data_IF_213050838314
#
_entry.id   IF_213050838314
#
_cell.length_a   1.000
_cell.length_b   1.000
_cell.length_c   1.000
_cell.angle_alpha   90.00
_cell.angle_beta   90.00
_cell.angle_gamma   90.00
#
_symmetry.space_group_name_H-M   'P 1'
#
loop_
_entity.id
_entity.type
_entity.pdbx_description
1 polymer ?
#
# COMPACT_ATOMS: atom_id res chain seq x y z
N UNK A 1 -1.47 -7.95 13.56
CA UNK A 1 -1.46 -6.30 12.99
C UNK A 1 -1.51 -5.76 14.49
N UNK A 2 -2.54 -5.66 15.25
CA UNK A 2 -2.67 -5.34 16.37
C UNK A 2 -1.06 -5.07 17.22
N UNK A 3 -0.49 -6.34 17.40
CA UNK A 3 1.01 -6.22 17.45
C UNK A 3 1.55 -4.93 17.56
N UNK A 4 1.73 -4.28 15.77
CA UNK A 4 2.79 -3.61 15.46
C UNK A 4 1.72 -1.98 15.77
N UNK A 5 0.33 -2.10 15.68
CA UNK A 5 0.08 -0.89 15.91
C UNK A 5 0.16 -0.66 17.79
N UNK A 6 -0.02 -0.97 18.18
CA UNK A 6 0.58 -0.90 19.87
C UNK A 6 1.74 -0.39 20.26
N UNK A 7 2.75 -1.55 19.54
CA UNK A 7 4.43 -1.08 19.51
C UNK A 7 5.04 0.50 18.85
N UNK A 8 4.07 0.32 17.59
CA UNK A 8 4.48 1.22 17.21
C UNK A 8 3.47 3.08 17.87
N UNK A 9 2.69 2.64 18.53
CA UNK A 9 2.30 3.58 19.12
C UNK A 9 2.79 4.62 20.09
N UNK A 10 4.17 3.83 20.70
CA UNK A 10 4.99 4.36 21.41
C UNK A 10 5.87 5.62 20.98
N UNK A 11 6.56 5.40 20.25
CA UNK A 11 7.33 5.91 19.30
C UNK A 11 6.61 7.30 18.83
N UNK A 12 5.50 7.24 18.17
CA UNK A 12 4.76 7.92 17.85
C UNK A 12 4.46 9.31 19.16
N UNK A 13 3.92 8.60 20.28
CA UNK A 13 3.80 9.25 21.29
C UNK A 13 4.88 10.57 21.29
N UNK A 14 6.09 9.54 21.56
CA UNK A 14 7.28 10.17 22.12
C UNK A 14 7.46 11.10 21.22
N UNK A 15 7.29 11.51 20.01
CA UNK A 15 7.84 12.44 18.82
C UNK A 15 7.61 14.03 19.45
N UNK A 16 6.59 13.96 20.37
CA UNK A 16 6.37 15.15 21.00
C UNK A 16 7.28 15.99 21.75
N UNK A 17 8.35 14.47 22.92
CA UNK A 17 8.92 15.05 23.52
C UNK A 17 10.58 15.54 22.96
N UNK A 18 10.45 15.08 21.38
CA UNK A 18 12.12 14.87 21.04
C UNK A 18 12.11 16.73 20.79
N UNK A 19 13.82 16.92 21.07
CA UNK A 19 14.25 18.10 21.09
C UNK A 19 15.36 18.49 20.15
N UNK A 20 15.64 17.54 19.72
CA UNK A 20 17.37 17.90 19.45
C UNK A 20 17.08 17.05 17.48
N UNK A 21 17.91 17.07 16.56
CA UNK A 21 17.90 16.44 15.21
C UNK A 21 17.95 14.91 15.20
N UNK A 22 19.13 14.15 16.15
CA UNK A 22 19.43 13.15 16.18
C UNK A 22 18.18 12.08 16.44
N UNK A 23 17.61 12.52 17.77
CA UNK A 23 16.32 12.38 18.59
C UNK A 23 15.44 12.23 17.14
N UNK A 24 14.81 13.16 16.42
CA UNK A 24 13.54 13.59 15.10
C UNK A 24 14.10 12.22 14.41
N UNK A 25 15.42 11.74 14.11
CA UNK A 25 15.54 10.93 12.93
C UNK A 25 15.40 9.58 13.41
N UNK A 26 15.62 9.60 15.21
CA UNK A 26 15.46 8.37 15.65
C UNK A 26 14.23 7.53 15.86
N UNK A 27 13.04 8.58 16.29
CA UNK A 27 12.15 8.83 16.11
C UNK A 27 11.09 8.61 15.07
N UNK A 28 11.75 9.21 13.96
CA UNK A 28 10.99 8.81 12.56
C UNK A 28 11.46 7.43 12.08
N UNK A 29 12.64 6.69 12.65
CA UNK A 29 12.85 5.53 12.25
C UNK A 29 11.97 3.98 13.09
N UNK A 30 11.70 4.62 13.85
CA UNK A 30 10.77 3.85 14.90
C UNK A 30 9.29 4.03 14.17
N UNK A 31 8.71 5.45 13.97
CA UNK A 31 7.22 5.47 13.74
C UNK A 31 7.48 4.32 12.24
N UNK A 32 8.09 4.51 11.69
CA UNK A 32 8.39 3.90 9.57
C UNK A 32 7.92 2.10 10.49
N UNK A 33 7.93 1.77 11.54
CA UNK A 33 7.65 0.15 11.75
C UNK A 33 6.21 0.34 11.89
N UNK A 34 5.38 1.34 11.64
CA UNK A 34 3.88 1.37 11.95
C UNK A 34 3.66 1.23 10.21
N UNK A 35 4.33 1.45 9.21
CA UNK A 35 4.08 1.18 8.01
C UNK A 35 4.01 -0.37 7.60
N UNK A 36 4.73 -0.89 8.40
CA UNK A 36 4.79 -2.73 8.20
C UNK A 36 3.24 -3.29 8.91
N UNK A 37 2.54 -2.06 9.29
CA UNK A 37 0.97 -2.72 9.35
C UNK A 37 0.66 -3.04 8.00
N UNK A 38 0.69 -2.41 7.01
CA UNK A 38 -0.01 -2.51 5.80
C UNK A 38 0.22 -4.07 5.19
N UNK A 39 0.95 -4.46 5.39
CA UNK A 39 1.12 -5.84 5.06
C UNK A 39 0.31 -7.17 5.84
N UNK A 40 -0.17 -7.19 7.11
CA UNK A 40 -1.00 -7.94 7.70
C UNK A 40 -2.07 -7.47 7.59
N UNK A 41 -2.24 -5.88 6.76
CA UNK A 41 -3.70 -5.10 6.50
C UNK A 41 -4.08 -5.84 5.19
N UNK A 42 -3.25 -5.76 4.32
CA UNK A 42 -3.74 -6.75 2.82
C UNK A 42 -3.64 -7.97 2.83
N UNK A 43 -3.14 -8.68 3.60
CA UNK A 43 -3.65 -9.87 3.58
C UNK A 43 -4.41 -10.65 4.38
N UNK A 44 -5.06 -9.93 5.80
CA UNK A 44 -6.22 -9.92 6.37
C UNK A 44 -7.60 -9.88 5.47
N UNK A 45 -6.97 -8.66 4.42
CA UNK A 45 -8.27 -8.45 3.38
C UNK A 45 -8.66 -9.22 2.63
N UNK A 46 -7.16 -10.20 2.17
CA UNK A 46 -7.65 -10.81 1.06
C UNK A 46 -7.94 -12.42 1.24
N UNK A 47 -7.83 -12.48 2.83
CA UNK A 47 -8.55 -13.88 3.09
C UNK A 47 -9.90 -13.53 3.55
N UNK A 48 -10.64 -13.09 3.71
CA UNK A 48 -11.85 -12.43 4.11
C UNK A 48 -12.77 -12.37 2.66
N UNK A 49 -11.93 -12.41 1.61
CA UNK A 49 -12.91 -11.73 0.29
C UNK A 49 -12.56 -12.62 -1.04
N UNK A 50 -13.78 -13.22 -1.75
CA UNK A 50 -13.69 -14.02 -3.46
C UNK A 50 -12.44 -12.77 -3.89
N UNK A 51 -11.96 -13.49 -4.81
CA UNK A 51 -11.21 -13.36 -6.16
C UNK A 51 -11.43 -12.10 -7.01
N UNK A 52 -13.01 -12.21 -7.03
CA UNK A 52 -13.70 -11.48 -8.08
C UNK A 52 -13.71 -9.69 -7.37
N UNK A 53 -13.56 -10.22 -6.31
CA UNK A 53 -13.94 -8.80 -5.77
C UNK A 53 -12.59 -7.76 -4.53
N UNK A 54 -11.55 -8.90 -4.73
CA UNK A 54 -10.48 -8.85 -3.51
C UNK A 54 -9.42 -7.63 -4.28
N UNK A 55 -9.60 -6.99 -5.48
CA UNK A 55 -8.57 -5.47 -5.76
C UNK A 55 -9.94 -4.91 -5.49
N UNK A 56 -10.92 -4.22 -5.34
CA UNK A 56 -11.79 -3.39 -4.91
C UNK A 56 -11.45 -3.56 -3.62
N UNK A 57 -11.48 -4.40 -3.07
CA UNK A 57 -11.44 -4.34 -1.45
C UNK A 57 -10.14 -3.89 -0.83
N UNK A 58 -8.85 -4.51 -1.25
CA UNK A 58 -7.32 -4.14 -1.28
C UNK A 58 -7.33 -2.91 -1.33
N UNK A 59 -7.59 -2.56 -2.28
CA UNK A 59 -7.94 -1.02 -3.04
C UNK A 59 -8.22 -0.03 -2.23
N UNK A 60 -9.45 -0.41 -1.53
CA UNK A 60 -10.65 0.25 -0.51
C UNK A 60 -9.87 0.63 0.92
N UNK A 61 -9.20 -0.49 1.43
CA UNK A 61 -8.53 -0.53 2.65
C UNK A 61 -6.93 0.29 2.71
N UNK A 62 -6.42 0.03 1.54
CA UNK A 62 -5.18 1.21 1.40
C UNK A 62 -5.44 2.61 1.09
N UNK A 63 -6.15 3.08 0.21
CA UNK A 63 -6.55 4.62 -0.23
C UNK A 63 -7.41 4.85 1.29
N UNK A 64 -8.35 4.62 1.45
CA UNK A 64 -8.49 4.74 3.11
C UNK A 64 -7.25 5.16 4.37
N UNK A 65 -6.04 3.90 4.24
CA UNK A 65 -4.74 4.48 4.83
C UNK A 65 -4.28 5.50 4.44
N UNK A 66 -4.17 5.74 2.90
CA UNK A 66 -3.52 6.89 2.18
C UNK A 66 -3.65 7.88 2.78
N UNK A 67 -5.22 8.35 2.44
CA UNK A 67 -6.13 9.13 3.06
C UNK A 67 -5.83 9.69 4.29
N UNK A 68 -5.22 9.45 5.31
CA UNK A 68 -4.99 9.73 6.55
C UNK A 68 -3.78 11.04 6.12
N UNK A 69 -2.99 10.44 5.25
CA UNK A 69 -2.16 11.42 4.97
C UNK A 69 -2.33 13.25 4.61
N UNK A 70 -3.38 13.21 3.54
CA UNK A 70 -4.49 14.16 3.19
C UNK A 70 -5.32 14.39 4.92
N UNK A 71 -5.74 13.84 5.21
CA UNK A 71 -6.59 14.38 6.47
C UNK A 71 -5.90 15.27 7.46
N UNK A 72 -4.45 14.80 7.60
CA UNK A 72 -3.37 15.65 8.43
C UNK A 72 -3.29 17.12 8.45
N UNK A 73 -3.31 17.34 6.90
CA UNK A 73 -2.95 18.43 6.51
C UNK A 73 -4.23 19.20 7.34
N UNK A 74 -5.36 18.80 7.32
CA UNK A 74 -6.46 19.65 8.14
C UNK A 74 -6.65 19.22 9.66
N UNK A 75 -6.53 18.26 10.54
CA UNK A 75 -6.90 17.67 11.74
C UNK A 75 -5.53 18.75 12.25
N UNK A 76 -4.69 18.34 11.76
CA UNK A 76 -3.32 18.98 12.80
C UNK A 76 -3.11 20.58 12.89
N UNK A 77 -3.37 21.14 11.85
CA UNK A 77 -3.48 22.59 12.07
C UNK A 77 -4.75 23.05 13.04
N UNK A 78 -5.85 22.18 13.15
CA UNK A 78 -7.24 22.54 13.57
C UNK A 78 -7.15 21.97 15.00
N UNK A 79 -6.34 21.27 15.31
CA UNK A 79 -5.97 20.85 16.37
C UNK A 79 -5.01 22.01 17.43
N UNK A 80 -3.98 22.65 16.60
CA UNK A 80 -3.21 23.15 16.98
C UNK A 80 -3.67 24.61 17.22
N UNK A 81 -4.67 25.39 16.63
CA UNK A 81 -5.17 26.57 16.48
C UNK A 81 -6.20 26.22 17.50
N UNK A 82 -6.70 25.04 18.76
CA UNK A 82 -7.16 25.10 19.04
C UNK A 82 -7.04 25.03 20.59
N UNK A 83 -5.56 24.89 20.76
CA UNK A 83 -4.79 24.41 21.90
C UNK A 83 -4.49 25.86 21.65
N UNK A 84 -4.10 26.74 21.12
CA UNK A 84 -4.17 28.27 21.07
C UNK A 84 -5.00 28.84 21.56
N UNK A 85 -6.07 28.67 21.17
CA UNK A 85 -7.14 29.62 21.89
C UNK A 85 -7.25 29.45 23.32
N UNK A 86 -6.85 27.76 23.91
CA UNK A 86 -6.24 28.01 25.54
C UNK A 86 -5.71 27.98 26.28
N UNK A 87 -4.39 29.04 25.16
CA UNK A 87 -3.32 29.62 25.84
C UNK A 87 -2.25 28.92 25.89
N UNK A 88 -2.33 28.01 25.33
CA UNK A 88 -0.73 27.25 25.11
C UNK A 88 -0.23 28.13 23.88
N UNK A 89 1.33 28.15 23.82
CA UNK A 89 2.33 28.84 23.07
C UNK A 89 1.94 27.84 21.58
N UNK A 90 2.49 28.24 20.47
CA UNK A 90 2.74 27.55 19.08
C UNK A 90 3.75 26.08 19.71
N UNK A 91 4.61 26.68 19.76
CA UNK A 91 5.77 25.60 19.85
C UNK A 91 4.94 23.94 20.88
N UNK A 92 4.29 24.97 22.07
CA UNK A 92 3.73 24.06 22.67
C UNK A 92 2.49 23.19 22.46
N UNK A 93 1.81 23.67 21.93
CA UNK A 93 0.41 23.08 20.78
C UNK A 93 0.99 21.83 19.50
N UNK A 94 1.83 22.30 18.91
CA UNK A 94 2.28 21.80 18.28
C UNK A 94 3.05 20.25 18.73
N UNK A 95 3.38 20.14 20.15
CA UNK A 95 4.55 19.12 20.49
C UNK A 95 2.81 18.14 20.81
N UNK A 96 2.01 18.52 21.73
CA UNK A 96 1.08 17.98 22.36
C UNK A 96 0.33 17.45 21.19
N UNK A 97 -0.06 17.94 20.47
CA UNK A 97 -1.01 17.82 19.05
C UNK A 97 -0.07 16.19 18.29
N UNK A 98 1.43 16.23 18.07
CA UNK A 98 2.30 15.26 17.86
C UNK A 98 2.00 14.21 18.90
N UNK A 99 2.07 14.14 20.02
CA UNK A 99 2.38 13.44 21.10
C UNK A 99 0.65 12.73 21.25
N UNK A 100 -0.09 13.48 21.70
CA UNK A 100 -1.79 13.33 21.47
C UNK A 100 -2.06 12.54 20.47
N UNK A 101 -2.79 13.20 19.71
CA UNK A 101 -3.00 12.67 18.63
C UNK A 101 -3.19 11.65 17.77
N UNK A 102 -1.87 11.28 17.16
CA UNK A 102 -1.75 9.64 17.08
C UNK A 102 -1.93 8.56 17.68
N UNK A 103 -1.37 9.09 19.28
CA UNK A 103 -1.36 7.61 20.07
C UNK A 103 -2.81 7.15 20.26
N UNK A 104 -3.62 8.18 20.36
CA UNK A 104 -4.84 7.92 20.73
C UNK A 104 -6.12 7.23 19.81
N UNK A 105 -5.73 7.67 18.52
CA UNK A 105 -6.32 6.91 17.34
C UNK A 105 -5.48 5.64 17.27
N UNK A 106 -4.08 5.31 17.36
CA UNK A 106 -3.75 3.71 17.10
C UNK A 106 -4.15 3.28 18.46
N UNK A 107 -4.09 4.04 19.39
CA UNK A 107 -4.63 2.76 20.16
C UNK A 107 -5.86 2.26 20.05
N UNK A 108 -6.69 3.75 20.07
CA UNK A 108 -7.94 3.39 19.97
C UNK A 108 -8.73 2.51 18.96
N UNK A 109 -7.87 2.14 17.59
CA UNK A 109 -7.84 1.64 16.48
C UNK A 109 -7.42 0.33 17.09
N UNK A 110 -6.40 -0.07 17.73
CA UNK A 110 -5.79 -1.23 18.03
C UNK A 110 -7.05 -2.13 19.07
N UNK A 111 -7.78 -1.47 19.62
CA UNK A 111 -8.76 -1.98 20.44
C UNK A 111 -10.01 -2.11 20.14
N UNK A 112 -10.43 -1.65 18.98
CA UNK A 112 -11.93 -1.86 18.03
C UNK A 112 -11.14 -3.05 17.17
N UNK A 113 -9.73 -3.31 16.93
CA UNK A 113 -9.54 -5.00 16.28
C UNK A 113 -9.66 -6.00 17.42
N UNK A 114 -9.52 -5.40 18.78
CA UNK A 114 -8.97 -6.91 19.50
C UNK A 114 -10.55 -7.00 19.74
N UNK A 115 -11.16 -6.10 20.09
CA UNK A 115 -13.16 -6.20 20.34
C UNK A 115 -13.69 -6.77 18.93
N UNK A 116 -13.46 -6.38 17.97
CA UNK A 116 -14.34 -7.17 16.98
C UNK A 116 -14.15 -7.40 15.83
N UNK A 117 -12.46 -7.73 15.69
CA UNK A 117 -11.62 -8.41 14.41
C UNK A 117 -11.40 -9.82 14.78
N UNK A 118 -11.74 -10.80 13.78
CA UNK A 118 -11.98 -12.40 13.88
C UNK A 118 -10.23 -12.43 12.59
N UNK A 119 -9.53 -13.26 13.16
CA UNK A 119 -8.54 -13.89 12.07
C UNK A 119 -8.68 -14.25 10.71
N UNK A 120 -9.24 -15.01 10.71
CA UNK A 120 -10.16 -15.90 9.51
C UNK A 120 -11.43 -16.05 9.69
N UNK A 121 -12.29 -15.64 8.17
CA UNK A 121 -13.80 -16.40 8.29
C UNK A 121 -13.87 -18.15 8.88
N UNK A 122 -12.85 -19.04 8.80
CA UNK A 122 -12.86 -19.90 9.22
C UNK A 122 -12.37 -20.13 10.44
N UNK A 123 -12.20 -19.08 11.46
CA UNK A 123 -11.74 -18.92 13.06
C UNK A 123 -10.00 -19.04 13.14
N UNK A 124 -9.70 -19.15 13.89
CA UNK A 124 -8.25 -18.56 14.44
C UNK A 124 -7.54 -19.42 13.83
N UNK A 125 -6.32 -19.21 13.43
CA UNK A 125 -4.88 -19.62 13.24
C UNK A 125 -4.65 -20.32 13.46
N UNK A 126 -4.72 -20.79 14.89
CA UNK A 126 -4.05 -21.18 16.07
C UNK A 126 -5.04 -22.68 15.78
N UNK A 127 -5.80 -22.91 15.46
CA UNK A 127 -7.09 -23.58 15.69
C UNK A 127 -6.51 -24.40 14.24
N UNK A 128 -6.48 -24.00 13.15
CA UNK A 128 -6.26 -24.29 11.66
C UNK A 128 -5.01 -25.33 11.54
N UNK A 129 -3.73 -24.58 12.62
CA UNK A 129 -2.33 -25.55 12.47
C UNK A 129 -2.35 -26.56 13.25
N UNK A 130 -3.22 -26.97 14.52
CA UNK A 130 -3.23 -27.76 15.49
C UNK A 130 -4.41 -28.65 14.43
N UNK A 131 -4.90 -28.44 13.30
CA UNK A 131 -5.84 -29.85 12.92
C UNK A 131 -5.46 -30.09 11.46
N UNK A 132 -4.36 -29.53 11.06
CA UNK A 132 -3.13 -30.12 10.15
C UNK A 132 -1.94 -31.33 11.04
N UNK A 133 -1.55 -30.68 11.98
CA UNK A 133 -0.74 -31.72 12.82
C UNK A 133 -1.36 -32.74 13.04
N UNK A 134 -2.47 -32.56 13.83
CA UNK A 134 -3.42 -34.02 14.02
C UNK A 134 -3.55 -34.77 12.95
N UNK A 135 -4.23 -34.36 12.05
CA UNK A 135 -4.18 -35.08 10.37
C UNK A 135 -3.33 -35.97 9.89
N UNK A 136 -1.52 -35.02 10.31
CA UNK A 136 -0.63 -36.01 9.83
C UNK A 136 0.00 -36.65 10.93
N UNK A 137 -0.43 -36.52 12.34
CA UNK A 137 0.16 -37.56 13.05
C UNK A 137 -0.81 -38.98 13.02
N UNK A 138 -2.32 -38.50 12.20
CA UNK A 138 -2.93 -39.87 12.52
C UNK A 138 -2.74 -40.54 10.82
N UNK A 139 -2.38 -40.07 9.96
CA UNK A 139 -1.82 -40.59 8.88
C UNK A 139 -0.64 -40.93 8.85
N UNK A 140 -0.71 -42.64 9.84
CA UNK A 140 0.32 -43.32 9.12
C UNK A 140 -0.03 -44.71 8.69
N UNK A 141 0.54 -44.92 7.44
CA UNK A 141 0.22 -45.59 6.35
C UNK A 141 -1.07 -45.93 5.69
N UNK A 142 -1.46 -45.65 4.52
CA UNK A 142 -1.65 -46.04 3.27
C UNK A 142 -0.86 -45.66 2.31
N UNK A 143 0.15 -46.51 1.81
CA UNK A 143 0.71 -46.66 0.68
C UNK A 143 0.04 -47.21 -0.73
N UNK A 144 -0.46 -45.88 -1.50
CA UNK A 144 -1.12 -45.45 -2.54
C UNK A 144 -0.07 -45.17 -3.68
N UNK A 145 0.79 -46.15 -4.73
CA UNK A 145 1.65 -45.52 -5.68
C UNK A 145 0.92 -45.33 -6.95
N UNK A 146 1.35 -43.87 -7.35
CA UNK A 146 0.77 -42.95 -8.21
C UNK A 146 -0.04 -41.67 -7.89
N UNK A 147 0.46 -41.05 -7.25
CA UNK A 147 -0.04 -39.58 -6.88
C UNK A 147 1.46 -38.84 -7.31
N UNK A 148 1.24 -37.85 -8.03
CA UNK A 148 3.09 -37.03 -8.47
C UNK A 148 3.05 -36.43 -7.25
N UNK A 149 3.95 -35.66 -6.82
CA UNK A 149 4.50 -35.57 -5.60
C UNK A 149 4.30 -34.53 -4.86
N UNK A 150 3.13 -33.71 -5.63
CA UNK A 150 2.57 -32.17 -5.17
C UNK A 150 1.11 -31.92 -4.46
N UNK A 151 0.48 -32.93 -4.27
CA UNK A 151 -1.03 -32.95 -3.72
C UNK A 151 -1.05 -34.12 -3.02
N UNK A 152 -1.16 -33.86 -1.40
CA UNK A 152 -2.10 -34.94 -0.19
C UNK A 152 -3.55 -34.66 -0.68
N UNK A 153 -3.85 -35.22 -1.09
CA UNK A 153 -5.78 -35.51 -1.03
C UNK A 153 -6.03 -36.12 0.51
N UNK A 154 -6.50 -35.01 1.56
CA UNK A 154 -6.99 -35.76 2.43
C UNK A 154 -8.51 -35.65 2.38
N UNK A 155 -9.07 -36.78 2.31
CA UNK A 155 -10.72 -36.93 2.32
C UNK A 155 -10.92 -37.02 4.05
N UNK A 156 -11.93 -36.06 4.16
CA UNK A 156 -12.47 -36.03 5.57
C UNK A 156 -14.08 -36.38 5.50
N UNK A 157 -14.34 -37.29 6.07
CA UNK A 157 -15.99 -37.43 6.19
C UNK A 157 -16.86 -36.71 7.08
N UNK A 158 -17.87 -35.65 6.21
CA UNK A 158 -18.92 -35.57 7.18
C UNK A 158 -19.91 -36.11 8.10
N UNK A 159 -20.47 -35.88 8.76
CA UNK A 159 -21.38 -36.61 9.69
C UNK A 159 -22.66 -37.20 9.26
N UNK A 160 -22.60 -37.05 7.78
CA UNK A 160 -23.47 -37.49 7.10
C UNK A 160 -23.20 -38.88 6.17
N UNK A 161 -22.08 -39.03 6.17
CA UNK A 161 -21.09 -40.26 5.42
C UNK A 161 -20.78 -39.78 3.98
N UNK A 162 -21.12 -38.61 3.71
CA UNK A 162 -20.48 -37.78 2.30
C UNK A 162 -18.87 -37.65 2.87
N UNK A 163 -18.55 -38.00 1.56
CA UNK A 163 -16.54 -37.60 1.69
C UNK A 163 -16.88 -36.27 0.63
N UNK A 164 -16.10 -35.11 1.60
CA UNK A 164 -15.96 -33.84 1.12
C UNK A 164 -14.44 -33.76 0.77
N UNK A 165 -14.47 -33.03 -0.69
CA UNK A 165 -13.10 -32.75 -0.77
C UNK A 165 -12.79 -31.53 -0.12
N UNK A 166 -11.47 -31.38 0.99
CA UNK A 166 -11.34 -30.37 1.63
C UNK A 166 -9.44 -29.82 1.14
N UNK A 167 -9.46 -28.97 0.41
CA UNK A 167 -8.39 -28.47 -0.26
C UNK A 167 -7.29 -28.37 1.44
N UNK A 168 -6.84 -29.10 1.98
CA UNK A 168 -5.70 -29.03 3.31
C UNK A 168 -4.61 -27.73 2.66
N UNK A 169 -4.44 -26.54 2.79
CA UNK A 169 -3.10 -25.92 2.52
C UNK A 169 -2.06 -26.27 3.12
N UNK A 170 -1.33 -27.22 2.99
CA UNK A 170 -0.05 -27.24 3.58
C UNK A 170 1.04 -25.97 3.99
N UNK A 171 0.42 -25.27 5.01
CA UNK A 171 1.67 -24.10 5.30
C UNK A 171 2.72 -25.13 6.10
N UNK A 172 3.55 -25.33 5.05
CA UNK A 172 5.09 -25.53 5.29
C UNK A 172 5.72 -24.47 5.87
N UNK A 173 6.29 -24.21 6.45
CA UNK A 173 6.34 -23.12 7.54
C UNK A 173 7.98 -22.71 6.48
N UNK A 174 8.07 -21.08 6.17
CA UNK A 174 8.44 -20.91 5.04
C UNK A 174 10.03 -20.96 5.17
N UNK A 175 10.52 -22.12 4.56
CA UNK A 175 11.94 -22.52 4.45
C UNK A 175 12.52 -20.94 4.39
N UNK A 176 13.53 -20.42 4.95
CA UNK A 176 13.75 -18.93 4.41
C UNK A 176 14.73 -19.30 3.13
N UNK A 177 14.93 -20.65 2.89
CA UNK A 177 15.02 -20.53 1.03
C UNK A 177 14.02 -20.23 -0.03
N UNK A 178 12.98 -20.90 0.34
CA UNK A 178 11.79 -20.46 -0.71
C UNK A 178 11.25 -19.38 -0.39
N UNK A 179 11.25 -18.61 0.81
CA UNK A 179 11.08 -17.14 1.01
C UNK A 179 11.90 -16.34 -0.31
N UNK A 180 13.50 -16.68 -0.02
CA UNK A 180 14.28 -15.95 -0.91
C UNK A 180 13.82 -16.32 -2.22
N UNK A 181 13.46 -17.42 -2.73
CA UNK A 181 13.46 -17.74 -4.05
C UNK A 181 12.09 -17.53 -4.18
N UNK A 182 10.92 -17.09 -4.16
CA UNK A 182 9.80 -16.59 -3.85
C UNK A 182 9.93 -14.24 -4.42
N UNK A 183 11.04 -14.16 -3.44
CA UNK A 183 11.49 -12.47 -3.25
C UNK A 183 12.15 -12.62 -5.07
N UNK A 184 12.64 -13.17 -5.33
CA UNK A 184 13.67 -12.82 -7.02
C UNK A 184 12.56 -13.66 -7.81
N UNK A 185 11.61 -13.67 -7.94
CA UNK A 185 10.64 -14.22 -8.79
C UNK A 185 10.29 -13.01 -9.67
N UNK A 186 10.53 -13.43 -11.09
CA UNK A 186 10.11 -12.35 -11.99
C UNK A 186 8.53 -11.55 -12.09
N UNK A 187 7.52 -13.09 -11.59
CA UNK A 187 6.29 -12.52 -11.38
C UNK A 187 6.06 -11.66 -9.93
N UNK A 188 7.31 -11.60 -8.88
CA UNK A 188 6.79 -10.76 -7.76
C UNK A 188 7.51 -9.50 -8.05
N UNK A 189 8.74 -9.34 -9.45
CA UNK A 189 8.94 -8.04 -9.62
C UNK A 189 8.11 -7.21 -10.91
N UNK A 190 6.81 -8.26 -11.05
CA UNK A 190 5.90 -7.93 -12.06
C UNK A 190 5.16 -6.77 -11.23
N UNK A 191 4.70 -7.01 -9.90
CA UNK A 191 3.87 -6.53 -8.49
C UNK A 191 4.70 -5.42 -8.26
N UNK A 192 6.07 -5.61 -7.93
CA UNK A 192 6.90 -4.83 -7.23
C UNK A 192 7.16 -3.50 -7.53
N UNK A 193 7.95 -3.70 -8.63
CA UNK A 193 8.20 -2.36 -9.83
C UNK A 193 7.62 -1.89 -10.02
N UNK A 194 5.86 -2.04 -10.59
CA UNK A 194 4.64 -0.96 -11.07
C UNK A 194 4.22 -0.35 -10.00
N UNK A 195 4.86 -0.59 -8.45
CA UNK A 195 3.96 -0.29 -6.85
C UNK A 195 5.32 0.39 -7.03
N UNK A 196 6.67 0.48 -7.16
CA UNK A 196 7.84 1.22 -6.62
C UNK A 196 7.70 2.44 -7.30
N UNK A 197 7.20 2.68 -9.13
CA UNK A 197 6.76 3.25 -9.55
C UNK A 197 5.59 4.22 -9.03
N UNK A 198 4.37 3.90 -9.11
CA UNK A 198 3.67 4.29 -8.66
C UNK A 198 3.24 4.82 -7.14
N UNK A 199 3.44 4.16 -5.81
CA UNK A 199 3.00 4.48 -5.28
C UNK A 199 3.98 5.13 -4.67
N UNK A 200 5.36 5.15 -4.80
CA UNK A 200 6.86 5.74 -4.99
C UNK A 200 6.60 7.14 -5.58
N UNK A 201 6.21 7.24 -6.66
CA UNK A 201 6.13 8.67 -7.17
C UNK A 201 4.99 9.20 -6.10
N UNK A 202 4.20 8.48 -5.67
CA UNK A 202 3.03 9.22 -4.93
C UNK A 202 3.65 10.10 -3.55
N UNK A 203 4.31 9.16 -2.63
CA UNK A 203 4.91 9.49 -1.35
C UNK A 203 6.12 10.59 -2.13
N UNK A 204 6.71 10.81 -3.15
CA UNK A 204 7.36 11.83 -3.27
C UNK A 204 7.21 13.08 -3.73
N UNK A 205 5.40 12.97 -4.57
CA UNK A 205 5.00 14.24 -5.05
C UNK A 205 4.26 14.68 -3.88
N UNK A 206 3.42 14.11 -2.64
CA UNK A 206 3.06 14.22 -1.27
C UNK A 206 4.36 15.00 -0.99
N UNK A 207 4.96 14.75 -0.65
CA UNK A 207 6.59 15.28 0.55
C UNK A 207 6.63 16.54 -0.37
N UNK A 208 6.25 17.19 -1.67
CA UNK A 208 7.02 18.85 -2.14
C UNK A 208 5.74 19.28 -2.90
N UNK A 209 4.41 18.65 -3.06
CA UNK A 209 3.32 19.36 -4.17
C UNK A 209 2.83 20.64 -3.35
N UNK A 210 3.12 20.80 -1.76
CA UNK A 210 2.90 22.27 -1.28
C UNK A 210 3.67 23.37 -1.43
N UNK A 211 4.87 22.66 -1.32
CA UNK A 211 6.38 23.97 -1.55
C UNK A 211 6.37 24.20 -3.38
N UNK A 212 6.18 23.22 -4.02
CA UNK A 212 5.78 23.42 -5.67
C UNK A 212 4.73 24.40 -5.88
N UNK A 213 3.54 24.32 -4.98
CA UNK A 213 2.31 25.28 -5.84
C UNK A 213 2.62 26.75 -4.92
N UNK A 214 3.35 26.80 -4.01
CA UNK A 214 3.89 28.13 -3.55
C UNK A 214 5.52 28.42 -4.64
N UNK A 215 5.58 27.81 -5.30
CA UNK A 215 6.67 28.09 -5.96
C UNK A 215 5.76 28.36 -7.31
N UNK A 216 4.93 27.92 -7.78
CA UNK A 216 4.52 28.03 -8.94
C UNK A 216 3.24 29.25 -8.92
N UNK A 217 2.71 28.94 -7.91
CA UNK A 217 1.85 30.61 -7.98
C UNK A 217 2.89 32.36 -7.59
N UNK A 218 3.70 31.92 -6.70
CA UNK A 218 5.07 33.38 -7.06
C UNK A 218 5.09 33.35 -8.33
N UNK A 219 5.49 32.27 -9.38
CA UNK A 219 5.39 32.28 -10.84
C UNK A 219 4.20 32.76 -11.70
N UNK A 220 3.59 32.79 -11.03
CA UNK A 220 1.74 32.93 -11.55
C UNK A 220 1.54 34.32 -11.15
N UNK A 221 2.30 35.15 -10.55
CA UNK A 221 2.18 36.32 -9.96
C UNK A 221 0.93 36.18 -9.14
N UNK A 222 0.66 35.37 -8.22
CA UNK A 222 -0.09 34.90 -7.46
C UNK A 222 0.54 34.87 -5.77
N UNK A 223 -0.07 35.33 -4.36
CA UNK A 223 0.55 35.20 -3.58
C UNK A 223 -0.45 34.04 -2.46
N UNK A 224 0.45 32.55 -2.58
CA UNK A 224 -0.24 31.61 -1.89
C UNK A 224 0.43 31.53 -0.77
N UNK A 225 -0.71 31.39 0.30
CA UNK A 225 0.02 30.87 1.83
C UNK A 225 0.45 29.51 1.23
N UNK A 226 1.34 28.95 2.82
CA UNK A 226 1.97 27.69 3.16
C UNK A 226 0.29 26.89 3.54
N UNK A 227 -0.40 27.69 3.88
CA UNK A 227 -1.82 27.14 4.36
C UNK A 227 -2.42 26.47 3.18
N UNK A 228 -2.41 27.86 2.18
CA UNK A 228 -3.53 27.36 1.07
C UNK A 228 -2.92 26.44 0.22
N UNK A 229 -1.35 26.78 -0.43
CA UNK A 229 -1.26 25.52 -0.71
C UNK A 229 -1.27 24.13 -0.11
N UNK A 230 -0.95 23.68 0.96
CA UNK A 230 -0.98 22.90 1.88
C UNK A 230 -2.55 22.29 2.08
N UNK A 231 -3.78 22.85 1.67
CA UNK A 231 -4.84 22.85 1.67
C UNK A 231 -5.46 22.41 0.43
N UNK A 232 -4.65 22.19 -1.26
CA UNK A 232 -4.50 22.28 -2.31
C UNK A 232 -4.16 20.53 -2.00
N UNK A 233 -2.71 20.71 -1.42
CA UNK A 233 -1.56 19.55 -1.35
C UNK A 233 -2.76 18.20 -0.88
N UNK A 234 -3.45 18.93 0.13
CA UNK A 234 -4.24 17.26 1.00
C UNK A 234 -5.46 16.79 0.53
N UNK A 235 -5.72 17.44 -1.22
CA UNK A 235 -6.74 16.92 -2.20
C UNK A 235 -6.34 15.89 -2.67
N UNK A 236 -4.77 15.98 -3.03
CA UNK A 236 -4.34 14.83 -3.71
C UNK A 236 -4.19 13.81 -2.97
N UNK A 237 -3.57 13.68 -1.63
CA UNK A 237 -3.77 12.69 -0.91
C UNK A 237 -5.15 12.14 -0.51
N UNK A 238 -6.29 12.89 -0.45
CA UNK A 238 -7.70 12.72 -0.16
C UNK A 238 -8.28 12.15 -0.73
N UNK A 239 -7.59 11.86 -2.33
CA UNK A 239 -7.93 11.72 -3.78
C UNK A 239 -8.04 9.81 -3.76
N UNK A 240 -7.44 9.25 -2.83
CA UNK A 240 -6.98 8.06 -2.97
C UNK A 240 -7.77 7.26 -1.96
N UNK A 241 -8.99 7.75 -1.51
CA UNK A 241 -10.00 7.25 -1.33
C UNK A 241 -11.46 7.13 -2.43
N UNK A 242 -11.03 7.28 -3.83
CA UNK A 242 -11.81 7.16 -5.15
C UNK A 242 -11.38 6.49 -6.07
N UNK A 243 -10.07 7.46 -6.23
CA UNK A 243 -9.32 7.05 -7.31
C UNK A 243 -8.53 4.73 -6.87
N UNK A 244 -8.21 5.25 -6.10
CA UNK A 244 -7.37 4.13 -5.50
C UNK A 244 -9.02 2.95 -5.75
N UNK A 245 -9.73 2.95 -5.26
CA UNK A 245 -10.90 1.98 -5.41
C UNK A 245 -11.17 1.29 -6.89
N UNK A 246 -11.62 2.80 -7.34
CA UNK A 246 -11.67 2.72 -8.85
C UNK A 246 -10.90 1.99 -9.71
N UNK A 247 -9.68 2.28 -9.25
CA UNK A 247 -8.40 1.36 -10.08
C UNK A 247 -8.55 0.06 -9.96
N UNK A 248 -8.85 -0.40 -8.58
CA UNK A 248 -9.21 -2.11 -7.97
C UNK A 248 -10.18 -2.40 -8.89
N UNK A 249 -11.46 -2.03 -8.85
CA UNK A 249 -12.95 -1.70 -8.91
C UNK A 249 -12.89 -2.37 -10.53
N UNK A 250 -12.27 -1.66 -11.48
CA UNK A 250 -11.84 -2.46 -12.93
C UNK A 250 -11.20 -3.02 -12.99
N UNK A 251 -10.17 -3.33 -12.16
CA UNK A 251 -9.01 -4.67 -12.39
C UNK A 251 -10.45 -6.22 -12.49
N UNK A 252 -10.92 -5.25 -11.04
CA UNK A 252 -11.95 -6.19 -10.90
C UNK A 252 -13.45 -6.79 -11.79
N UNK A 253 -13.67 -6.12 -12.86
CA UNK A 253 -14.36 -5.82 -13.59
C UNK A 253 -13.82 -6.57 -14.62
N UNK A 254 -12.41 -6.29 -15.14
CA UNK A 254 -11.90 -6.71 -16.09
C UNK A 254 -11.33 -8.53 -15.63
N UNK A 255 -11.53 -8.92 -14.91
CA UNK A 255 -11.79 -10.74 -13.99
C UNK A 255 -12.50 -11.22 -14.52
N UNK A 256 -14.22 -10.65 -15.03
CA UNK A 256 -14.75 -11.65 -15.54
C UNK A 256 -14.94 -12.66 -16.17
N UNK A 257 -13.85 -12.84 -16.71
CA UNK A 257 -13.27 -14.35 -17.52
C UNK A 257 -12.44 -14.90 -16.49
N UNK A 258 -12.34 -15.00 -15.27
CA UNK A 258 -10.84 -15.39 -14.69
C UNK A 258 -9.06 -14.95 -15.08
N UNK A 259 -9.62 -14.18 -16.44
CA UNK A 259 -8.18 -13.78 -16.76
C UNK A 259 -7.34 -12.30 -16.27
N UNK A 260 -6.20 -13.04 -15.20
CA UNK A 260 -4.93 -12.58 -15.04
C UNK A 260 -4.85 -11.47 -15.75
N UNK A 261 -4.17 -12.05 -16.95
CA UNK A 261 -3.57 -10.79 -17.69
C UNK A 261 -4.51 -9.65 -17.84
N UNK A 262 -5.84 -9.44 -18.01
CA UNK A 262 -6.14 -8.35 -17.91
C UNK A 262 -5.99 -7.04 -16.99
N UNK A 263 -5.71 -7.99 -15.46
CA UNK A 263 -5.49 -6.70 -14.51
C UNK A 263 -4.28 -6.59 -14.83
N UNK A 264 -2.97 -7.82 -15.12
CA UNK A 264 -2.07 -6.90 -15.25
C UNK A 264 -1.82 -5.52 -16.67
N UNK A 265 -2.61 -5.74 -17.47
CA UNK A 265 -2.53 -4.53 -18.56
C UNK A 265 -3.54 -3.42 -18.30
N UNK A 266 -4.41 -3.56 -17.40
CA UNK A 266 -5.05 -2.25 -16.73
C UNK A 266 -4.06 -1.77 -15.49
N UNK A 267 -3.44 -2.58 -14.84
CA UNK A 267 -2.14 -1.99 -13.97
C UNK A 267 -1.17 -1.33 -14.84
N UNK A 268 -0.48 -2.09 -15.89
CA UNK A 268 0.44 -1.48 -16.89
C UNK A 268 -0.04 -0.26 -17.17
N UNK A 269 -1.17 -0.41 -17.89
CA UNK A 269 -2.12 0.77 -18.71
C UNK A 269 -1.93 1.93 -17.65
N UNK A 270 -2.40 1.73 -16.26
CA UNK A 270 -2.56 3.17 -15.53
C UNK A 270 -1.09 3.26 -15.45
N UNK A 271 -0.09 2.77 -15.28
CA UNK A 271 0.91 2.94 -14.67
C UNK A 271 1.99 4.03 -15.89
N UNK A 272 1.41 3.36 -17.19
CA UNK A 272 1.84 4.03 -18.19
C UNK A 272 1.41 5.86 -18.36
N UNK A 273 -0.16 5.30 -18.21
CA UNK A 273 -0.67 6.90 -18.47
C UNK A 273 -0.15 7.77 -17.12
N UNK A 274 0.32 7.50 -15.86
CA UNK A 274 0.66 8.49 -14.73
C UNK A 274 1.90 8.95 -15.40
N UNK A 275 2.65 8.12 -15.85
CA UNK A 275 4.12 8.32 -16.31
C UNK A 275 4.03 9.27 -17.39
N UNK A 276 3.07 9.32 -18.50
CA UNK A 276 2.50 10.84 -19.57
C UNK A 276 2.67 11.56 -18.91
N UNK A 277 1.97 11.56 -17.79
CA UNK A 277 1.64 12.91 -17.06
C UNK A 277 2.44 13.58 -16.36
N UNK A 278 3.69 12.65 -15.83
CA UNK A 278 4.62 12.99 -14.84
C UNK A 278 5.48 13.91 -15.99
N UNK A 279 5.61 13.30 -17.22
CA UNK A 279 6.57 14.00 -18.78
C UNK A 279 5.83 15.33 -19.40
N UNK A 280 4.56 15.32 -19.07
CA UNK A 280 3.89 16.48 -19.63
C UNK A 280 4.00 17.56 -18.60
N UNK A 281 3.72 17.33 -17.39
CA UNK A 281 3.78 18.13 -16.34
C UNK A 281 5.14 18.48 -15.93
N UNK A 282 6.41 18.07 -16.55
CA UNK A 282 7.68 18.33 -16.06
C UNK A 282 8.35 19.27 -17.10
N UNK A 283 7.53 18.79 -18.46
CA UNK A 283 8.41 19.68 -19.87
C UNK A 283 7.29 20.40 -19.81
N UNK A 284 6.35 20.73 -19.66
CA UNK A 284 5.58 22.29 -19.68
C UNK A 284 5.17 23.00 -18.46
N UNK A 285 5.11 24.30 -18.33
CA UNK A 285 5.17 24.72 -17.46
C UNK A 285 4.18 25.60 -17.18
N UNK A 286 2.94 25.00 -16.53
CA UNK A 286 1.69 25.67 -16.17
C UNK A 286 1.30 26.65 -15.44
N UNK A 287 0.40 27.18 -15.59
CA UNK A 287 0.15 28.18 -14.63
C UNK A 287 -0.38 27.92 -13.68
N UNK A 288 -0.79 28.47 -12.36
CA UNK A 288 -1.30 27.57 -10.96
C UNK A 288 -2.11 26.39 -10.96
N UNK A 289 -3.30 26.97 -11.57
CA UNK A 289 -4.62 26.49 -12.17
C UNK A 289 -4.32 25.30 -12.49
N UNK A 290 -3.66 25.46 -13.81
CA UNK A 290 -3.29 23.85 -14.58
C UNK A 290 -2.51 23.62 -14.16
N UNK A 291 -1.48 23.57 -13.53
CA UNK A 291 -0.61 22.70 -12.60
C UNK A 291 -1.55 22.18 -11.55
N UNK A 292 -2.50 22.84 -10.69
CA UNK A 292 -3.38 21.85 -9.88
C UNK A 292 -4.04 20.77 -10.37
N UNK A 293 -5.01 21.23 -11.23
CA UNK A 293 -5.61 20.47 -12.35
C UNK A 293 -5.22 18.77 -12.80
N UNK A 294 -4.19 19.27 -13.62
CA UNK A 294 -2.92 18.48 -13.80
C UNK A 294 -1.79 17.36 -12.89
N UNK A 295 -2.09 17.77 -11.49
CA UNK A 295 -1.41 17.07 -10.49
C UNK A 295 -2.64 16.15 -9.83
N UNK A 296 -4.08 16.87 -10.03
CA UNK A 296 -4.95 16.26 -9.79
C UNK A 296 -5.25 14.58 -10.63
N UNK A 297 -5.39 15.15 -11.85
CA UNK A 297 -5.53 14.04 -12.82
C UNK A 297 -4.46 13.09 -12.92
N UNK A 298 -3.02 13.80 -13.14
CA UNK A 298 -2.00 12.58 -12.34
C UNK A 298 -2.32 11.66 -11.36
N UNK A 299 -2.78 12.37 -9.87
CA UNK A 299 -3.39 11.33 -9.01
C UNK A 299 -4.14 10.60 -9.21
N UNK A 300 -5.21 11.10 -9.84
CA UNK A 300 -6.13 9.83 -10.19
C UNK A 300 -5.44 8.22 -10.42
N UNK A 301 -4.84 8.78 -11.91
CA UNK A 301 -4.05 7.42 -12.38
C UNK A 301 -3.02 6.59 -11.83
N UNK A 302 -2.29 7.65 -10.71
CA UNK A 302 -1.53 7.04 -10.06
C UNK A 302 -1.78 6.57 -8.95
N UNK A 303 -3.14 6.72 -8.27
CA UNK A 303 -3.73 6.11 -7.33
C UNK A 303 -4.84 4.46 -8.04
N UNK A 304 -5.41 5.14 -9.40
CA UNK A 304 -5.97 3.79 -9.80
C UNK A 304 -4.94 2.59 -9.74
N UNK A 305 -3.45 2.77 -10.58
CA UNK A 305 -2.30 1.76 -10.57
C UNK A 305 -2.31 1.79 -9.39
N UNK A 306 -1.85 2.26 -8.51
CA UNK A 306 -1.86 1.35 -7.27
C UNK A 306 -3.16 0.32 -6.68
N UNK A 307 -4.11 0.66 -7.08
CA UNK A 307 -5.92 -0.18 -6.77
C UNK A 307 -5.19 -0.98 -7.62
N UNK A 308 -4.70 -0.98 -9.24
CA UNK A 308 -4.72 -2.43 -10.38
C UNK A 308 -3.21 -3.28 -9.34
N UNK A 309 -2.34 -2.63 -8.70
CA UNK A 309 -1.47 -3.86 -8.32
C UNK A 309 -1.85 -4.71 -7.37
N UNK A 310 -2.63 -3.66 -6.35
CA UNK A 310 -3.22 -4.95 -4.92
C UNK A 310 -4.27 -5.77 -5.74
N UNK A 311 -4.98 -5.73 -6.70
CA UNK A 311 -5.60 -6.38 -7.56
C UNK A 311 -5.24 -7.86 -8.21
N UNK A 312 -3.34 -7.37 -8.86
CA UNK A 312 -2.74 -8.27 -8.98
C UNK A 312 -2.16 -9.21 -8.01
N UNK A 313 -1.82 -8.55 -6.71
CA UNK A 313 -0.82 -9.25 -5.82
C UNK A 313 -1.18 -10.94 -5.43
N UNK A 314 -2.62 -10.57 -5.41
CA UNK A 314 -3.08 -12.14 -4.56
C UNK A 314 -2.84 -12.86 -5.87
N UNK A 315 -2.91 -12.65 -7.07
CA UNK A 315 -2.96 -13.74 -8.31
C UNK A 315 -1.47 -14.45 -8.50
N UNK A 316 -0.46 -13.73 -8.02
CA UNK A 316 1.29 -14.20 -8.09
C UNK A 316 1.64 -15.36 -7.77
N UNK A 317 1.37 -15.48 -6.46
CA UNK A 317 1.91 -16.42 -5.68
C UNK A 317 0.93 -16.84 -4.71
N UNK A 318 -0.11 -17.87 -4.38
CA UNK A 318 -1.34 -17.88 -3.49
C UNK A 318 -0.94 -18.33 -2.38
N UNK A 319 0.22 -19.29 -2.08
CA UNK A 319 0.91 -19.58 -0.76
C UNK A 319 1.57 -18.78 -0.12
N UNK A 320 1.86 -17.93 -0.94
CA UNK A 320 3.10 -16.78 -0.49
C UNK A 320 2.85 -15.40 -0.42
N UNK A 321 1.67 -15.26 -0.43
CA UNK A 321 0.56 -13.37 -0.65
C UNK A 321 1.48 -12.79 0.36
N UNK A 322 1.19 -13.35 1.73
CA UNK A 322 2.04 -12.27 2.66
C UNK A 322 3.72 -11.82 2.15
N UNK A 323 4.43 -12.57 1.61
CA UNK A 323 5.57 -12.51 0.94
C UNK A 323 6.21 -11.51 0.15
N UNK A 324 4.71 -11.53 -0.97
CA UNK A 324 4.77 -11.14 -2.61
C UNK A 324 3.96 -9.43 -1.93
N UNK A 325 2.72 -9.29 -0.74
CA UNK A 325 2.16 -8.05 -0.52
C UNK A 325 3.51 -7.13 0.05
N UNK A 326 4.18 -8.22 1.21
CA UNK A 326 5.59 -7.08 2.17
C UNK A 326 6.52 -6.71 0.98
N UNK A 327 6.71 -7.86 0.18
CA UNK A 327 7.86 -7.06 -0.83
C UNK A 327 7.19 -5.66 -2.15
N UNK A 328 6.36 -6.16 -2.24
CA UNK A 328 5.62 -5.22 -3.42
C UNK A 328 5.79 -3.60 -2.29
N UNK A 329 4.66 -4.00 -0.79
CA UNK A 329 4.50 -2.63 -0.06
C UNK A 329 6.01 -2.13 0.27
N UNK A 330 7.05 -3.00 0.21
CA UNK A 330 8.71 -2.64 0.61
C UNK A 330 8.58 -1.35 -0.32
N UNK A 331 8.73 -2.15 -1.42
CA UNK A 331 9.26 -2.07 -2.97
C UNK A 331 8.71 0.08 -3.48
N UNK A 332 7.34 0.11 -3.23
CA UNK A 332 6.77 1.53 -3.09
C UNK A 332 7.68 2.42 -1.62
N UNK A 333 7.61 1.66 -0.78
CA UNK A 333 8.23 3.29 -0.14
C UNK A 333 9.98 3.18 -0.34
N UNK A 334 10.67 2.09 -0.77
CA UNK A 334 12.00 2.61 -1.61
C UNK A 334 11.97 3.47 -2.95
N UNK A 335 10.95 3.25 -3.45
CA UNK A 335 10.54 4.40 -4.67
C UNK A 335 9.75 5.48 -4.34
N UNK A 336 9.65 5.81 -3.10
CA UNK A 336 9.34 7.29 -2.32
C UNK A 336 11.10 8.02 -2.01
N UNK A 337 11.45 7.07 -1.71
CA UNK A 337 12.94 7.14 -1.29
C UNK A 337 13.84 7.98 -2.39
N UNK A 338 13.93 6.99 -3.36
CA UNK A 338 14.11 7.25 -4.47
C UNK A 338 14.01 8.09 -5.42
N UNK A 339 12.79 8.60 -5.89
CA UNK A 339 12.41 9.66 -6.24
C UNK A 339 12.13 11.13 -5.46
N UNK A 340 11.94 10.98 -4.22
CA UNK A 340 12.69 12.01 -3.39
C UNK A 340 14.26 12.50 -3.49
N UNK A 341 14.49 11.48 -3.94
CA UNK A 341 16.17 12.25 -3.96
C UNK A 341 16.23 12.76 -5.49
N UNK A 342 15.61 12.63 -6.53
CA UNK A 342 15.41 13.20 -8.10
C UNK A 342 14.84 14.78 -7.35
N UNK A 343 14.11 14.59 -6.71
CA UNK A 343 13.45 16.35 -6.38
C UNK A 343 14.60 16.87 -5.11
N UNK A 344 15.20 16.51 -4.22
CA UNK A 344 16.48 16.83 -3.28
C UNK A 344 17.92 16.99 -4.21
N UNK A 345 18.25 16.42 -5.37
CA UNK A 345 19.53 17.30 -6.10
C UNK A 345 18.52 18.01 -7.36
N UNK A 346 17.72 18.16 -7.33
CA UNK A 346 17.44 19.37 -8.94
C UNK A 346 16.98 20.63 -7.79
N UNK A 347 16.90 20.43 -6.45
CA UNK A 347 16.78 21.34 -5.79
C UNK A 347 15.35 21.87 -5.88
N UNK A 348 15.28 23.42 -6.39
CA UNK A 348 14.03 24.03 -7.04
C UNK A 348 13.68 23.57 -7.96
N UNK A 349 13.82 23.17 -8.99
CA UNK A 349 13.78 23.14 -10.40
C UNK A 349 12.84 21.67 -10.50
N UNK A 350 11.60 21.34 -9.48
CA UNK A 350 10.39 20.62 -9.30
C UNK A 350 9.92 20.01 -10.96
N UNK A 351 9.63 20.63 -11.95
CA UNK A 351 9.77 19.95 -12.92
C UNK A 351 10.41 19.30 -13.99
N UNK A 352 12.12 19.77 -13.35
CA UNK A 352 13.09 18.97 -13.96
C UNK A 352 13.19 17.42 -13.29
N UNK A 353 12.48 16.96 -12.08
CA UNK A 353 12.33 15.98 -11.34
C UNK A 353 11.20 15.54 -11.52
N UNK A 354 10.12 15.97 -12.05
CA UNK A 354 9.07 15.40 -12.60
C UNK A 354 8.87 14.53 -13.70
N UNK A 355 9.55 15.19 -15.07
CA UNK A 355 9.80 14.87 -16.35
C UNK A 355 11.22 13.57 -15.54
N UNK A 356 12.02 13.32 -14.89
CA UNK A 356 12.75 12.34 -14.97
C UNK A 356 12.34 11.53 -13.84
N UNK A 357 11.35 11.47 -12.96
CA UNK A 357 10.92 10.11 -12.50
C UNK A 357 9.59 9.83 -13.87
N UNK A 358 9.31 10.72 -14.60
CA UNK A 358 8.14 10.02 -15.55
C UNK A 358 8.81 9.36 -16.27
N UNK A 359 10.31 9.51 -16.55
CA UNK A 359 10.95 8.50 -17.94
C UNK A 359 11.23 7.21 -17.03
N UNK A 360 11.86 7.19 -15.44
CA UNK A 360 11.79 5.84 -15.31
C UNK A 360 10.96 5.08 -15.10
N UNK A 361 9.75 5.77 -14.84
CA UNK A 361 8.41 5.08 -14.64
C UNK A 361 7.91 4.35 -16.01
N UNK A 362 8.10 5.66 -16.87
CA UNK A 362 7.66 4.25 -18.47
C UNK A 362 8.52 3.42 -19.00
N UNK A 363 9.60 3.45 -18.51
CA UNK A 363 10.85 3.05 -18.84
C UNK A 363 10.44 1.34 -17.97
N UNK A 364 10.34 1.33 -17.15
CA UNK A 364 9.70 0.42 -16.48
C UNK A 364 8.88 -0.28 -16.33
N UNK A 365 7.18 0.66 -16.38
CA UNK A 365 6.15 -0.05 -17.04
C UNK A 365 6.19 -1.09 -18.59
N UNK A 366 7.11 0.03 -19.15
CA UNK A 366 6.98 -0.73 -20.62
C UNK A 366 7.32 -2.46 -20.66
N UNK A 367 9.06 -2.16 -20.03
CA UNK A 367 10.32 -3.39 -20.14
C UNK A 367 8.77 -4.85 -19.00
N UNK A 368 7.85 -4.22 -18.23
CA UNK A 368 6.87 -5.24 -17.52
C UNK A 368 6.26 -6.28 -18.43
N UNK A 369 5.77 -5.27 -19.67
CA UNK A 369 4.76 -5.81 -20.49
C UNK A 369 4.90 -7.63 -20.99
N UNK A 370 6.28 -7.53 -21.03
CA UNK A 370 7.26 -9.19 -22.02
C UNK A 370 6.57 -9.83 -20.58
N UNK A 371 6.71 -10.17 -19.04
CA UNK A 371 6.42 -10.59 -18.43
C UNK A 371 4.99 -11.60 -18.23
N UNK A 372 5.22 -12.42 -18.66
CA UNK A 372 4.17 -13.64 -18.34
C UNK A 372 3.80 -14.13 -17.25
N UNK A 373 2.61 -13.75 -16.62
CA UNK A 373 1.77 -14.21 -15.24
C UNK A 373 1.23 -15.53 -15.53
N UNK A 374 1.32 -16.48 -15.02
CA UNK A 374 1.01 -17.94 -14.76
C UNK A 374 -0.74 -18.07 -15.30
N UNK A 375 -0.91 -18.47 -15.88
CA UNK A 375 -2.90 -18.23 -16.46
C UNK A 375 -3.01 -18.86 -15.27
N UNK A 376 -4.17 -18.63 -14.22
CA UNK A 376 -5.04 -19.44 -13.99
C UNK A 376 -5.91 -20.03 -14.77
N UNK A 377 -5.83 -21.03 -15.24
CA UNK A 377 -6.32 -22.13 -15.75
C UNK A 377 -6.24 -23.44 -14.62
N UNK A 378 -6.81 -23.44 -13.69
CA UNK A 378 -7.80 -24.16 -12.59
C UNK A 378 -8.24 -25.03 -13.47
N UNK A 379 -7.84 -26.62 -14.02
CA UNK A 379 -8.61 -27.52 -14.79
C UNK A 379 -8.17 -28.39 -13.58
#
# INVERSE_FOLDING_TARGET
>A
MVGCLIVGAIPTALAGLVYNYPGLMAIRFFVGILGGTFVPCQVWTTVFYDDNVIGRVNAFAAGWGNAGGGVTFFVMPAVVAGLMQTGYTVHTSWRVAFAICPFVIIVFTAGLILVFGHDTPNGPWRKQNNMIQVSTQNSIAVQLSEIPPNVEMVLSKNDDGKLAETNISTNNSTDWKTALKVIFTFQTALVALPYLCSFGSELAVEGMISSFYVQQAKISEQLWSQQKAGNWAAMFGLLNIVTRPAGGYIADLLYRNENVQLKKYWMLFTGLVMSIFFLWIGLTQLHIAGLVGAMAVLAVFMDAANGAVFAVVPHIHVHYQGIVAGLTGACGSLGGILFNLAFRYNGTNYHKALWQIGIVCSTINILLVWIKIPSSKHK
#
